data_IF_268300148490
#
_entry.id   IF_268300148490
#
_cell.length_a   1.000
_cell.length_b   1.000
_cell.length_c   1.000
_cell.angle_alpha   90.00
_cell.angle_beta   90.00
_cell.angle_gamma   90.00
#
_symmetry.space_group_name_H-M   'P 1'
#
loop_
_entity.id
_entity.type
_entity.pdbx_description
1 polymer ?
#
# COMPACT_ATOMS: atom_id res chain seq x y z
N UNK A 1 -6.03 18.43 7.02
CA UNK A 1 -6.11 16.65 7.12
C UNK A 1 -7.54 16.67 6.96
N UNK A 2 -8.51 16.17 5.84
CA UNK A 2 -9.89 15.80 6.19
C UNK A 2 -9.85 13.93 6.20
N UNK A 3 -10.57 13.59 7.43
CA UNK A 3 -10.38 12.32 8.03
C UNK A 3 -12.28 11.87 7.59
N UNK A 4 -11.88 10.63 7.47
CA UNK A 4 -12.78 9.62 7.20
C UNK A 4 -13.26 8.76 7.95
N UNK A 5 -13.43 8.44 8.94
CA UNK A 5 -13.70 7.14 10.62
C UNK A 5 -14.76 6.41 10.04
N UNK A 6 -13.86 4.74 9.76
CA UNK A 6 -14.69 3.49 9.43
C UNK A 6 -14.57 2.77 10.63
N UNK A 7 -15.78 2.17 11.55
CA UNK A 7 -16.09 1.41 12.03
C UNK A 7 -16.37 -0.17 11.68
N UNK A 8 -15.72 -1.42 11.96
CA UNK A 8 -16.53 -2.90 11.48
C UNK A 8 -17.27 -2.35 10.21
N UNK A 9 -16.44 -1.86 8.43
CA UNK A 9 -16.93 -1.79 7.71
C UNK A 9 -18.47 -0.61 7.48
N UNK A 10 -18.06 0.06 8.45
CA UNK A 10 -19.21 1.47 8.03
C UNK A 10 -18.65 3.06 8.39
N UNK A 11 -18.92 4.02 7.61
CA UNK A 11 -18.16 5.34 7.84
C UNK A 11 -18.80 5.57 8.88
N UNK A 12 -18.84 6.53 9.90
CA UNK A 12 -19.11 6.97 11.21
C UNK A 12 -19.20 8.65 11.02
N UNK A 13 -17.78 9.29 10.44
CA UNK A 13 -17.93 10.63 10.43
C UNK A 13 -16.58 11.04 9.61
N UNK A 14 -17.28 11.72 8.39
CA UNK A 14 -16.43 12.89 7.48
C UNK A 14 -16.07 14.16 7.83
N UNK A 15 -15.34 14.05 8.19
CA UNK A 15 -14.25 15.85 8.61
C UNK A 15 -14.14 16.92 7.47
N UNK A 16 -14.47 17.97 7.43
CA UNK A 16 -14.08 19.21 6.07
C UNK A 16 -15.41 18.78 4.87
N UNK A 17 -15.81 18.26 4.77
CA UNK A 17 -17.27 17.96 3.75
C UNK A 17 -17.54 19.24 3.07
N UNK A 18 -18.25 20.15 3.57
CA UNK A 18 -18.61 21.51 3.01
C UNK A 18 -17.42 22.09 2.49
N UNK A 19 -16.37 22.19 3.30
CA UNK A 19 -15.10 23.07 2.82
C UNK A 19 -14.63 22.64 1.46
N UNK A 20 -14.52 20.83 1.29
CA UNK A 20 -14.51 20.35 0.45
C UNK A 20 -15.36 20.13 -0.92
N UNK A 21 -16.54 20.17 -0.51
CA UNK A 21 -17.69 20.43 -1.61
C UNK A 21 -17.81 21.82 -1.93
N UNK A 22 -17.23 22.85 -1.74
CA UNK A 22 -17.19 24.37 -2.46
C UNK A 22 -16.14 24.15 -3.78
N UNK A 23 -15.68 23.25 -3.35
CA UNK A 23 -14.79 23.15 -4.70
C UNK A 23 -14.69 22.02 -5.54
N UNK A 24 -15.88 21.67 -5.48
CA UNK A 24 -16.88 20.17 -5.95
C UNK A 24 -16.42 18.70 -5.66
N UNK A 25 -15.40 19.22 -4.64
CA UNK A 25 -14.72 17.93 -4.37
C UNK A 25 -15.65 16.47 -3.61
N UNK A 26 -16.08 15.51 -3.57
CA UNK A 26 -16.53 15.00 -3.45
C UNK A 26 -16.07 13.64 -2.32
N UNK A 27 -16.35 13.78 -1.23
CA UNK A 27 -15.75 13.01 -0.15
C UNK A 27 -16.63 12.28 0.75
N UNK A 28 -17.12 11.20 0.93
CA UNK A 28 -18.24 10.43 1.49
C UNK A 28 -18.31 8.91 1.68
N UNK A 29 -18.88 8.31 2.16
CA UNK A 29 -18.72 6.44 1.99
C UNK A 29 -19.58 6.42 0.66
N UNK A 30 -19.17 4.82 0.16
CA UNK A 30 -19.64 4.38 -0.63
C UNK A 30 -21.45 4.29 -1.06
N UNK A 31 -21.86 4.04 0.54
CA UNK A 31 -23.21 3.90 0.43
C UNK A 31 -24.14 5.44 0.40
N UNK A 32 -23.26 6.40 0.62
CA UNK A 32 -23.69 7.88 0.82
C UNK A 32 -23.38 8.21 -1.11
N UNK A 33 -22.11 7.80 -1.43
CA UNK A 33 -22.23 7.78 -3.09
C UNK A 33 -23.41 7.11 -4.04
N UNK A 34 -23.62 5.93 -3.81
CA UNK A 34 -24.93 5.23 -4.23
C UNK A 34 -26.02 6.15 -4.03
N UNK A 35 -26.40 6.89 -3.45
CA UNK A 35 -27.38 7.64 -3.70
C UNK A 35 -27.23 9.00 -4.05
N UNK A 36 -26.16 9.73 -3.75
CA UNK A 36 -26.12 11.19 -4.01
C UNK A 36 -25.35 11.00 -5.77
N UNK A 37 -24.58 10.55 -5.96
CA UNK A 37 -23.67 10.50 -6.82
C UNK A 37 -23.89 8.98 -7.94
N UNK A 38 -24.99 8.61 -8.20
CA UNK A 38 -25.26 7.34 -8.42
C UNK A 38 -24.64 6.93 -10.23
N UNK A 39 -24.83 8.07 -11.12
CA UNK A 39 -23.43 8.04 -12.50
C UNK A 39 -22.44 7.36 -11.83
N UNK A 40 -21.76 8.28 -11.03
CA UNK A 40 -20.23 8.58 -10.65
C UNK A 40 -20.03 6.93 -10.51
N UNK A 41 -20.98 6.13 -9.45
CA UNK A 41 -20.71 5.16 -9.12
C UNK A 41 -21.22 3.83 -10.37
N UNK A 42 -21.86 3.95 -11.01
CA UNK A 42 -22.15 3.26 -11.37
C UNK A 42 -20.72 2.89 -13.24
N UNK A 43 -20.60 4.08 -13.35
CA UNK A 43 -19.37 4.15 -14.33
C UNK A 43 -18.08 3.65 -14.24
N UNK A 44 -17.59 3.50 -12.80
CA UNK A 44 -16.07 3.52 -12.01
C UNK A 44 -16.01 2.18 -11.36
N UNK A 45 -17.19 1.91 -10.37
CA UNK A 45 -16.88 1.39 -9.56
C UNK A 45 -17.18 -0.51 -10.19
N UNK A 46 -15.81 -1.16 -10.09
CA UNK A 46 -15.84 -2.50 -10.49
C UNK A 46 -15.22 -2.57 -11.46
N UNK A 47 -14.91 -1.35 -12.25
CA UNK A 47 -14.33 -1.31 -13.75
C UNK A 47 -12.95 -1.54 -13.61
N UNK A 48 -12.16 -1.30 -12.57
CA UNK A 48 -10.16 -1.53 -12.34
C UNK A 48 -10.48 -2.77 -11.73
N UNK A 49 -11.26 -3.14 -10.52
CA UNK A 49 -10.92 -4.57 -10.06
C UNK A 49 -12.48 -5.26 -10.03
N UNK A 50 -12.45 -5.89 -11.10
CA UNK A 50 -13.62 -6.86 -11.56
C UNK A 50 -13.64 -8.05 -10.18
N UNK A 51 -14.76 -8.15 -10.50
CA UNK A 51 -15.33 -9.85 -9.00
C UNK A 51 -14.23 -10.99 -9.91
N UNK A 52 -13.70 -10.94 -11.17
CA UNK A 52 -12.72 -11.87 -11.49
C UNK A 52 -11.32 -11.53 -11.19
N UNK A 53 -10.96 -10.05 -10.95
CA UNK A 53 -9.48 -10.17 -10.47
C UNK A 53 -8.98 -11.48 -9.68
N UNK A 54 -9.29 -11.56 -8.62
CA UNK A 54 -8.70 -12.61 -7.89
C UNK A 54 -10.26 -13.38 -6.96
N UNK A 55 -9.76 -14.50 -5.93
CA UNK A 55 -10.79 -14.78 -5.08
C UNK A 55 -11.49 -13.93 -4.02
N UNK A 56 -10.77 -13.21 -3.42
CA UNK A 56 -10.72 -12.20 -2.61
C UNK A 56 -11.36 -10.63 -2.90
N UNK A 57 -11.22 -10.36 -4.17
CA UNK A 57 -11.77 -9.58 -5.08
C UNK A 57 -13.62 -10.36 -5.14
N UNK A 58 -13.34 -11.08 -5.28
CA UNK A 58 -14.64 -11.75 -5.92
C UNK A 58 -16.05 -12.04 -4.52
N UNK A 59 -14.92 -12.50 -2.73
CA UNK A 59 -15.54 -12.02 -1.73
C UNK A 59 -16.01 -10.95 -1.69
N UNK A 60 -15.16 -10.13 -1.63
CA UNK A 60 -15.26 -8.43 -1.47
C UNK A 60 -16.55 -8.25 -2.15
N UNK A 61 -16.92 -8.06 -3.62
CA UNK A 61 -17.84 -7.69 -4.45
C UNK A 61 -19.31 -8.26 -3.97
N UNK A 62 -18.96 -9.79 -3.39
CA UNK A 62 -20.04 -10.14 -2.39
C UNK A 62 -20.80 -9.66 -1.87
N UNK A 63 -19.65 -9.05 -0.75
CA UNK A 63 -20.37 -8.89 0.92
C UNK A 63 -19.41 -7.70 1.37
N UNK A 64 -18.85 -6.85 0.43
CA UNK A 64 -18.82 -5.41 1.43
C UNK A 64 -19.77 -4.54 1.37
N UNK A 65 -20.15 -3.33 2.70
CA UNK A 65 -21.21 -2.79 2.95
C UNK A 65 -21.07 -1.85 2.48
N UNK A 66 -19.54 -0.94 2.77
CA UNK A 66 -19.06 0.46 2.71
C UNK A 66 -17.89 0.65 2.45
N UNK A 67 -17.55 2.08 2.32
CA UNK A 67 -15.92 2.08 1.98
C UNK A 67 -15.61 3.32 1.71
N UNK A 68 -14.73 4.13 0.86
CA UNK A 68 -14.66 5.52 0.52
C UNK A 68 -14.96 5.92 -0.65
N UNK A 69 -15.27 6.91 -1.01
CA UNK A 69 -15.59 7.24 -2.54
C UNK A 69 -15.00 8.92 -2.28
N UNK A 70 -14.33 9.16 -3.56
CA UNK A 70 -13.57 10.33 -3.54
C UNK A 70 -13.42 10.63 -5.05
N UNK A 71 -14.05 11.93 -5.44
CA UNK A 71 -14.35 12.24 -6.61
C UNK A 71 -13.45 13.82 -6.69
N UNK A 72 -12.04 13.97 -7.79
CA UNK A 72 -11.61 15.08 -7.52
C UNK A 72 -11.99 15.60 -9.14
N UNK A 73 -12.81 17.53 -8.75
CA UNK A 73 -13.26 17.60 -10.21
C UNK A 73 -11.80 17.94 -11.22
N UNK A 74 -12.13 18.29 -12.56
CA UNK A 74 -11.28 18.49 -13.57
C UNK A 74 -10.41 19.69 -13.00
N UNK A 75 -9.59 19.79 -13.31
CA UNK A 75 -8.25 21.29 -12.42
C UNK A 75 -8.14 21.56 -11.36
N UNK A 76 -8.92 20.68 -10.21
CA UNK A 76 -9.59 21.20 -8.49
C UNK A 76 -7.38 20.30 -8.13
N UNK A 77 -7.35 21.05 -8.02
CA UNK A 77 -6.09 20.38 -6.55
C UNK A 77 -6.44 20.26 -5.22
N UNK A 78 -6.68 19.08 -4.81
CA UNK A 78 -7.32 18.84 -3.38
C UNK A 78 -6.25 19.64 -2.53
N UNK A 79 -7.00 20.75 -1.65
CA UNK A 79 -6.25 21.96 -0.75
C UNK A 79 -5.70 21.14 0.63
N UNK A 80 -6.46 19.63 0.87
CA UNK A 80 -5.60 19.12 1.90
C UNK A 80 -5.58 17.21 1.50
N UNK A 81 -4.83 16.87 2.27
CA UNK A 81 -4.90 15.59 2.73
C UNK A 81 -6.18 14.91 3.06
N UNK A 82 -6.89 14.05 2.19
CA UNK A 82 -7.62 13.01 2.52
C UNK A 82 -7.50 11.57 3.24
N UNK A 83 -7.53 11.55 4.39
CA UNK A 83 -7.77 10.53 4.71
C UNK A 83 -8.28 9.58 5.17
N UNK A 84 -8.65 7.96 5.38
CA UNK A 84 -10.05 7.49 6.05
C UNK A 84 -9.14 6.50 6.99
N UNK A 85 -9.27 6.20 8.05
CA UNK A 85 -9.06 5.10 9.27
C UNK A 85 -9.72 4.00 8.86
N UNK A 86 -9.32 2.64 9.28
CA UNK A 86 -10.18 1.73 9.76
C UNK A 86 -9.63 0.99 10.85
N UNK A 87 -10.89 0.35 11.27
CA UNK A 87 -10.80 0.25 12.75
C UNK A 87 -11.89 -1.03 12.63
N UNK A 88 -11.29 -2.43 12.85
CA UNK A 88 -12.18 -3.41 13.27
C UNK A 88 -12.32 -3.91 14.68
N UNK A 89 -13.22 -3.77 15.12
CA UNK A 89 -13.97 -4.03 16.73
C UNK A 89 -14.67 -4.99 16.91
N UNK A 90 -15.68 -5.77 16.26
CA UNK A 90 -16.16 -6.75 16.22
C UNK A 90 -15.66 -8.33 16.25
N UNK A 91 -15.88 -9.00 17.31
CA UNK A 91 -15.56 -10.20 17.18
C UNK A 91 -16.08 -11.33 16.04
N UNK A 92 -15.39 -12.03 16.03
CA UNK A 92 -15.62 -13.60 14.78
C UNK A 92 -16.22 -12.90 13.57
N UNK A 93 -15.68 -11.71 13.19
CA UNK A 93 -16.29 -10.50 11.85
C UNK A 93 -14.82 -10.34 10.75
N UNK A 94 -15.02 -10.54 9.55
CA UNK A 94 -14.50 -9.85 8.70
C UNK A 94 -14.81 -8.85 8.62
N UNK A 95 -13.59 -8.36 7.96
CA UNK A 95 -13.75 -6.30 7.52
C UNK A 95 -13.88 -6.56 5.76
N UNK A 96 -14.86 -5.47 4.99
CA UNK A 96 -14.84 -6.07 3.65
C UNK A 96 -15.15 -4.67 3.10
N UNK A 97 -14.17 -3.72 2.69
CA UNK A 97 -14.25 -2.01 2.76
C UNK A 97 -13.56 -2.15 0.80
N UNK A 98 -14.45 -0.95 0.35
CA UNK A 98 -14.43 -1.15 -0.90
C UNK A 98 -13.75 0.67 -1.40
N UNK A 99 -13.00 0.93 -1.46
CA UNK A 99 -12.56 2.24 -2.25
C UNK A 99 -12.44 2.84 -3.15
N UNK A 100 -12.68 3.72 -3.94
CA UNK A 100 -13.38 4.40 -5.48
C UNK A 100 -12.29 5.91 -5.04
N UNK A 101 -11.50 5.75 -6.39
CA UNK A 101 -11.24 6.93 -6.04
C UNK A 101 -10.76 7.65 -7.43
N UNK A 102 -11.64 8.81 -7.95
CA UNK A 102 -11.34 9.11 -9.33
C UNK A 102 -10.98 10.80 -9.80
N UNK A 103 -9.84 10.86 -10.26
CA UNK A 103 -8.94 12.19 -10.57
C UNK A 103 -9.17 12.15 -11.71
N UNK A 104 -10.00 13.48 -11.99
CA UNK A 104 -10.32 13.56 -13.40
C UNK A 104 -9.31 14.54 -13.94
N UNK A 105 -9.48 15.14 -15.16
CA UNK A 105 -7.97 15.60 -16.07
C UNK A 105 -7.70 17.14 -15.09
N UNK A 106 -6.37 17.03 -15.16
CA UNK A 106 -4.78 18.25 -14.35
C UNK A 106 -5.74 18.48 -13.17
N UNK A 107 -6.21 17.46 -12.23
CA UNK A 107 -6.58 16.87 -10.85
C UNK A 107 -5.45 17.09 -10.00
N UNK A 108 -5.25 16.86 -8.94
CA UNK A 108 -4.52 16.19 -7.90
C UNK A 108 -5.05 15.90 -6.52
N UNK A 109 -4.69 14.75 -5.77
CA UNK A 109 -4.62 14.30 -4.79
C UNK A 109 -4.29 13.56 -3.50
N UNK A 110 -4.04 13.56 -2.29
CA UNK A 110 -3.38 12.85 -1.61
C UNK A 110 -3.88 12.19 -0.53
N UNK A 111 -4.15 10.87 -0.98
CA UNK A 111 -4.78 10.08 -0.09
C UNK A 111 -4.35 9.16 0.81
N UNK A 112 -4.53 8.91 2.13
CA UNK A 112 -4.14 8.05 3.14
C UNK A 112 -5.23 7.53 3.57
N UNK A 113 -4.24 6.14 4.25
CA UNK A 113 -5.45 5.04 4.72
C UNK A 113 -4.55 4.42 5.83
N UNK A 114 -4.95 4.30 6.93
CA UNK A 114 -4.79 3.95 8.48
C UNK A 114 -5.68 3.11 8.77
N UNK A 115 -4.79 1.62 9.14
CA UNK A 115 -5.48 0.39 9.85
C UNK A 115 -5.25 -0.04 11.03
N UNK A 116 -6.12 -0.51 12.00
CA UNK A 116 -5.58 -1.16 12.88
C UNK A 116 -6.40 -1.98 13.34
N UNK A 117 -6.33 -3.07 14.01
CA UNK A 117 -7.27 -3.91 15.12
C UNK A 117 -6.64 -4.05 16.44
N UNK A 118 -7.53 -4.48 17.24
CA UNK A 118 -7.18 -4.77 18.75
C UNK A 118 -6.80 -6.19 18.57
N UNK A 119 -5.92 -6.12 19.63
CA UNK A 119 -5.26 -7.62 19.80
C UNK A 119 -6.11 -8.81 20.32
N UNK A 120 -6.36 -10.22 19.84
CA UNK A 120 -7.29 -11.20 20.03
C UNK A 120 -6.44 -12.37 19.69
N UNK A 121 -7.30 -13.37 20.36
CA UNK A 121 -6.36 -14.55 20.18
C UNK A 121 -7.24 -15.74 19.48
N UNK A 122 -8.26 -14.68 18.28
CA UNK A 122 -8.72 -15.64 17.39
C UNK A 122 -8.14 -14.71 15.64
N UNK A 123 -7.80 -15.47 14.84
CA UNK A 123 -7.85 -14.97 13.42
C UNK A 123 -8.70 -14.24 12.74
N UNK A 124 -8.46 -12.66 12.11
CA UNK A 124 -9.72 -12.72 11.62
C UNK A 124 -9.49 -11.60 10.32
N UNK A 125 -10.49 -11.87 9.40
CA UNK A 125 -10.21 -11.48 7.98
C UNK A 125 -10.12 -9.92 7.48
N UNK A 126 -9.75 -9.33 6.88
CA UNK A 126 -9.41 -8.33 6.01
C UNK A 126 -8.88 -8.59 4.68
N UNK A 127 -10.32 -8.25 4.26
CA UNK A 127 -10.31 -8.07 2.43
C UNK A 127 -10.78 -6.77 2.16
N UNK A 128 -10.28 -6.04 1.58
CA UNK A 128 -10.02 -5.11 1.34
C UNK A 128 -9.78 -4.30 -0.10
N UNK A 129 -11.20 -3.91 -0.98
CA UNK A 129 -10.10 -3.13 -2.45
C UNK A 129 -10.11 -1.50 -2.77
N UNK A 130 -9.42 -1.44 -3.39
CA UNK A 130 -9.13 -0.12 -3.65
C UNK A 130 -8.75 -0.14 -5.30
N UNK A 131 -9.92 0.66 -6.11
CA UNK A 131 -9.81 1.29 -7.18
C UNK A 131 -9.24 2.83 -7.29
N UNK A 132 -8.45 2.99 -8.43
CA UNK A 132 -7.90 4.71 -8.45
C UNK A 132 -8.08 4.70 -10.09
N UNK A 133 -9.00 5.70 -10.61
CA UNK A 133 -8.84 5.90 -12.13
C UNK A 133 -8.35 7.60 -11.98
N UNK A 134 -7.13 7.46 -12.97
CA UNK A 134 -6.34 8.60 -12.61
C UNK A 134 -6.72 9.41 -14.45
N UNK A 135 -7.28 10.46 -15.29
CA UNK A 135 -7.40 11.18 -16.04
C UNK A 135 -5.98 11.91 -16.40
N UNK A 136 -6.32 12.61 -17.40
CA UNK A 136 -5.05 13.54 -18.37
C UNK A 136 -4.65 14.25 -17.60
N UNK A 137 -3.11 14.78 -17.25
CA UNK A 137 -2.52 15.07 -16.23
C UNK A 137 -2.66 15.24 -14.76
N UNK A 138 -3.89 14.12 -14.73
CA UNK A 138 -4.16 14.00 -13.26
C UNK A 138 -2.92 13.60 -12.04
N UNK A 139 -2.77 13.66 -11.02
CA UNK A 139 -1.79 12.87 -10.21
C UNK A 139 -2.54 12.41 -9.04
N UNK A 140 -2.08 10.96 -8.38
CA UNK A 140 -3.07 10.27 -7.16
C UNK A 140 -1.76 10.40 -6.12
N UNK A 141 -1.23 9.88 -5.14
CA UNK A 141 -0.70 9.93 -4.29
C UNK A 141 -1.61 8.82 -3.53
N UNK A 142 -1.19 7.53 -3.04
CA UNK A 142 -2.29 6.98 -2.30
C UNK A 142 -1.27 6.20 -1.12
N UNK A 143 -1.46 6.89 -0.23
CA UNK A 143 -0.37 6.36 1.07
C UNK A 143 -0.97 5.58 2.00
N UNK A 144 -0.30 3.71 2.87
CA UNK A 144 -0.95 3.23 3.48
C UNK A 144 -0.25 3.27 4.71
N UNK A 145 -0.37 3.16 6.28
CA UNK A 145 0.20 2.40 7.01
C UNK A 145 -0.67 2.24 8.00
N UNK A 146 -0.15 0.29 7.82
CA UNK A 146 -0.75 -0.42 8.65
C UNK A 146 -0.26 -1.59 9.89
N UNK A 147 -1.05 -0.96 10.73
CA UNK A 147 -0.45 -1.60 12.03
C UNK A 147 -2.06 -2.82 12.65
N UNK A 148 -1.61 -3.90 12.17
CA UNK A 148 -2.54 -4.72 12.94
C UNK A 148 -1.73 -5.70 13.89
N UNK A 149 -3.14 -6.49 14.40
CA UNK A 149 -2.34 -7.75 15.26
C UNK A 149 -1.63 -8.84 14.58
N UNK A 150 -0.50 -9.30 14.70
CA UNK A 150 -0.08 -10.44 14.14
C UNK A 150 0.12 -11.95 14.81
N UNK A 151 -0.92 -11.85 15.75
CA UNK A 151 -0.62 -13.40 16.90
C UNK A 151 -0.07 -13.22 18.01
N UNK A 152 0.02 -14.03 18.68
CA UNK A 152 0.73 -14.15 20.30
C UNK A 152 2.14 -14.78 19.84
N UNK A 153 2.66 -15.32 20.83
CA UNK A 153 4.30 -15.81 20.72
C UNK A 153 4.26 -16.64 19.98
N UNK A 154 3.24 -17.71 20.01
CA UNK A 154 3.26 -18.97 19.58
C UNK A 154 2.75 -18.74 18.07
N UNK A 155 2.37 -17.73 17.72
CA UNK A 155 2.34 -17.50 15.94
C UNK A 155 0.49 -18.15 16.01
N UNK A 156 -0.30 -17.93 17.30
CA UNK A 156 -1.87 -18.44 17.33
C UNK A 156 -2.74 -16.74 16.75
N UNK A 157 -3.70 -16.69 16.26
CA UNK A 157 -4.38 -15.61 15.74
C UNK A 157 -3.67 -14.36 14.96
N UNK A 158 -4.57 -13.24 14.97
CA UNK A 158 -3.73 -12.32 14.33
C UNK A 158 -5.04 -12.33 13.24
N UNK A 159 -4.38 -10.97 12.42
CA UNK A 159 -4.67 -10.57 11.00
C UNK A 159 -4.48 -11.40 9.69
N UNK A 160 -4.96 -11.85 8.97
CA UNK A 160 -5.25 -12.22 7.58
C UNK A 160 -5.58 -10.85 7.00
N UNK A 161 -4.68 -10.46 6.31
CA UNK A 161 -4.95 -8.69 5.28
C UNK A 161 -4.78 -9.25 4.08
N UNK A 162 -5.24 -9.59 3.26
CA UNK A 162 -5.61 -9.88 2.22
C UNK A 162 -6.46 -8.79 0.96
N UNK A 163 -5.70 -7.55 0.36
CA UNK A 163 -5.92 -6.33 -0.05
C UNK A 163 -5.60 -6.73 -1.68
N UNK A 164 -6.48 -6.43 -2.48
CA UNK A 164 -6.67 -5.88 -3.55
C UNK A 164 -6.84 -4.68 -4.32
N UNK A 165 -5.49 -3.79 -4.46
CA UNK A 165 -5.38 -2.21 -4.99
C UNK A 165 -4.85 -2.44 -6.55
N UNK A 166 -6.05 -1.50 -7.18
CA UNK A 166 -5.43 -1.39 -8.50
C UNK A 166 -5.69 0.31 -8.89
N UNK A 167 -4.87 0.64 -9.67
CA UNK A 167 -5.19 2.05 -10.13
C UNK A 167 -4.42 1.97 -12.01
N UNK A 168 -6.02 2.37 -12.74
CA UNK A 168 -5.70 2.67 -14.35
C UNK A 168 -5.39 4.31 -14.11
N UNK A 169 -4.22 4.42 -14.63
CA UNK A 169 -3.66 5.88 -15.37
C UNK A 169 -4.16 5.60 -16.94
N UNK A 170 -5.68 6.18 -16.92
CA UNK A 170 -6.44 5.97 -18.03
C UNK A 170 -5.75 7.18 -18.88
N UNK A 171 -5.67 8.25 -18.80
CA UNK A 171 -5.31 9.79 -19.33
C UNK A 171 -4.03 9.66 -19.64
N UNK A 172 -3.64 10.86 -20.57
CA UNK A 172 -2.27 11.00 -21.37
C UNK A 172 -1.60 11.28 -19.70
N UNK A 173 0.20 11.58 -19.58
CA UNK A 173 0.30 12.28 -18.71
C UNK A 173 0.24 11.99 -16.90
N UNK A 174 -1.04 11.11 -16.95
CA UNK A 174 -1.13 10.96 -15.81
C UNK A 174 0.09 9.93 -14.62
N UNK A 175 -0.73 10.31 -13.39
CA UNK A 175 0.40 9.85 -12.50
C UNK A 175 -0.16 9.10 -11.06
N UNK A 176 0.35 8.04 -10.79
CA UNK A 176 -0.18 7.20 -9.60
C UNK A 176 1.34 6.69 -8.57
N UNK A 177 0.83 7.20 -7.52
CA UNK A 177 2.14 7.03 -6.40
C UNK A 177 1.55 5.78 -5.50
N UNK A 178 1.58 4.99 -5.24
CA UNK A 178 1.71 3.97 -3.66
C UNK A 178 2.85 3.96 -2.90
N UNK A 179 2.57 4.77 -1.83
CA UNK A 179 3.62 4.32 -0.70
C UNK A 179 2.52 3.38 0.36
N UNK A 180 3.42 2.47 1.16
CA UNK A 180 3.21 1.47 2.00
C UNK A 180 4.10 1.48 3.28
N UNK A 181 3.56 1.22 4.08
CA UNK A 181 3.95 0.94 5.53
C UNK A 181 3.48 -0.83 6.07
N UNK A 182 3.94 -2.14 5.61
CA UNK A 182 2.84 -3.05 6.08
C UNK A 182 3.84 -3.22 7.26
N UNK A 183 2.54 -3.68 8.60
CA UNK A 183 3.15 -4.28 9.77
C UNK A 183 2.65 -4.99 10.46
N UNK A 184 2.31 -5.58 11.18
CA UNK A 184 1.61 -6.67 11.86
C UNK A 184 1.10 -7.81 12.01
N UNK A 185 0.17 -7.76 10.76
CA UNK A 185 -0.42 -8.76 10.15
C UNK A 185 0.33 -10.45 10.45
N UNK A 186 -0.84 -10.93 10.52
CA UNK A 186 -0.30 -12.87 10.98
C UNK A 186 0.00 -13.31 9.32
N UNK A 187 -0.58 -13.05 8.30
CA UNK A 187 -0.44 -13.43 7.21
C UNK A 187 -0.76 -11.98 6.14
N UNK A 188 0.19 -11.46 5.48
CA UNK A 188 -0.44 -10.61 4.32
C UNK A 188 0.41 -10.82 2.98
N UNK A 189 -1.17 -10.64 2.38
CA UNK A 189 -0.82 -10.68 0.79
C UNK A 189 -1.41 -9.12 -0.24
N UNK A 190 -0.68 -8.72 -0.63
CA UNK A 190 -0.83 -7.38 -0.93
C UNK A 190 -0.23 -6.98 -1.97
N UNK A 191 -0.94 -6.83 -3.48
CA UNK A 191 0.14 -6.29 -4.49
C UNK A 191 -0.52 -5.68 -5.23
N UNK A 192 -0.37 -4.25 -4.82
CA UNK A 192 -0.95 -2.87 -5.72
C UNK A 192 -0.03 -3.08 -6.97
N UNK A 193 -0.93 -2.59 -8.02
CA UNK A 193 -0.85 -2.12 -9.15
C UNK A 193 -1.04 -0.67 -10.00
N UNK A 194 -0.12 -0.65 -10.88
CA UNK A 194 -0.50 0.67 -11.54
C UNK A 194 -0.43 -0.02 -13.55
N UNK A 195 -1.81 0.22 -13.97
CA UNK A 195 -2.04 0.32 -15.15
C UNK A 195 -1.74 1.14 -15.92
N UNK A 196 -0.80 1.27 -16.47
CA UNK A 196 -0.11 2.48 -17.60
C UNK A 196 -0.94 2.78 -19.04
N UNK A 197 -2.33 2.58 -19.35
CA UNK A 197 -2.68 2.62 -20.39
C UNK A 197 -2.44 3.97 -21.25
N UNK A 198 -2.51 5.17 -20.40
CA UNK A 198 -2.18 6.44 -21.39
C UNK A 198 -0.91 6.83 -21.69
N UNK A 199 -0.73 7.83 -22.63
CA UNK A 199 0.73 7.61 -23.16
C UNK A 199 1.29 8.65 -22.11
N UNK A 200 2.83 8.67 -21.97
CA UNK A 200 3.64 9.32 -20.84
C UNK A 200 3.38 9.14 -19.23
N UNK A 201 2.43 7.95 -19.08
CA UNK A 201 1.88 8.06 -17.64
C UNK A 201 2.94 7.51 -16.87
N UNK A 202 2.87 7.42 -15.33
CA UNK A 202 3.63 7.34 -14.36
C UNK A 202 2.99 6.29 -13.50
N UNK A 203 3.61 5.03 -13.01
CA UNK A 203 3.44 4.49 -11.91
C UNK A 203 4.70 4.40 -10.76
N UNK A 204 4.11 4.88 -9.26
CA UNK A 204 5.37 4.76 -8.69
C UNK A 204 4.70 3.65 -7.58
N UNK A 205 6.02 3.38 -6.76
CA UNK A 205 5.21 2.13 -5.56
C UNK A 205 6.80 2.26 -4.70
N UNK A 206 6.45 2.55 -3.59
CA UNK A 206 7.08 2.41 -2.34
C UNK A 206 7.07 1.87 -1.35
N UNK A 207 7.63 0.83 -1.00
CA UNK A 207 7.09 -0.27 0.23
C UNK A 207 7.99 -0.23 1.53
N UNK A 208 7.80 -0.28 2.52
CA UNK A 208 8.08 -0.83 3.47
C UNK A 208 7.67 -2.10 3.99
N UNK A 209 8.02 -3.54 4.10
CA UNK A 209 7.05 -4.92 4.80
C UNK A 209 8.02 -5.27 5.85
N UNK A 210 7.88 -5.22 6.96
CA UNK A 210 7.91 -5.11 8.28
C UNK A 210 7.51 -6.48 8.86
N UNK A 211 8.44 -8.00 9.06
CA UNK A 211 7.64 -9.35 9.66
C UNK A 211 8.78 -9.55 11.02
N UNK A 212 8.23 -9.83 12.14
CA UNK A 212 8.99 -10.42 13.37
C UNK A 212 7.95 -11.85 13.59
N UNK A 213 8.27 -12.88 14.64
CA UNK A 213 7.68 -13.67 15.22
C UNK A 213 7.80 -14.68 13.78
N UNK A 214 6.32 -14.89 13.96
CA UNK A 214 5.77 -15.80 12.79
C UNK A 214 5.35 -15.51 11.66
N UNK A 215 4.73 -14.05 11.94
CA UNK A 215 4.25 -13.25 10.53
C UNK A 215 4.86 -14.20 9.16
N UNK A 216 4.27 -13.98 8.11
CA UNK A 216 3.79 -14.04 6.66
C UNK A 216 3.71 -12.67 5.49
N UNK A 217 5.08 -12.08 5.05
CA UNK A 217 4.20 -11.16 4.06
C UNK A 217 4.45 -11.53 2.80
N UNK A 218 3.54 -11.86 1.96
CA UNK A 218 3.87 -11.75 0.81
C UNK A 218 3.48 -10.92 0.11
N UNK A 219 4.00 -10.01 -0.29
CA UNK A 219 3.47 -8.54 -1.23
C UNK A 219 4.63 -8.22 -2.47
N UNK A 220 4.11 -7.03 -2.90
CA UNK A 220 4.80 -6.52 -4.31
C UNK A 220 3.98 -5.89 -5.21
N UNK A 221 4.34 -5.25 -6.18
CA UNK A 221 3.30 -4.79 -7.37
C UNK A 221 3.36 -5.41 -8.64
N UNK A 222 2.73 -4.55 -9.40
CA UNK A 222 2.11 -5.16 -10.82
C UNK A 222 2.66 -3.99 -11.68
N UNK A 223 3.18 -3.48 -12.22
CA UNK A 223 3.41 -2.39 -12.83
C UNK A 223 3.08 -2.71 -14.65
N UNK A 224 1.75 -2.39 -15.22
CA UNK A 224 1.59 -3.03 -16.43
C UNK A 224 1.22 -1.94 -17.50
N UNK A 225 2.28 -1.68 -18.24
CA UNK A 225 2.50 -0.53 -19.34
C UNK A 225 1.75 -0.79 -20.74
N UNK A 226 0.76 -0.34 -21.10
CA UNK A 226 0.13 -0.45 -22.42
C UNK A 226 0.34 1.01 -23.17
N UNK A 227 0.41 1.76 -22.79
CA UNK A 227 0.89 3.32 -23.32
C UNK A 227 2.21 3.45 -23.67
N UNK A 228 2.63 4.69 -24.47
CA UNK A 228 3.82 4.84 -25.28
C UNK A 228 4.75 5.91 -23.89
N UNK A 229 6.07 5.76 -24.10
CA UNK A 229 7.00 6.60 -22.93
C UNK A 229 5.77 6.92 -21.83
N UNK A 230 5.52 5.62 -21.15
CA UNK A 230 5.61 4.99 -19.82
C UNK A 230 6.35 4.69 -18.96
N UNK A 231 6.41 5.33 -17.57
CA UNK A 231 7.55 5.28 -16.44
C UNK A 231 6.96 4.48 -15.49
N UNK A 232 7.90 3.68 -15.05
CA UNK A 232 7.23 3.18 -13.49
C UNK A 232 8.82 3.09 -12.58
N UNK A 233 8.44 3.36 -11.56
CA UNK A 233 9.48 3.01 -10.48
C UNK A 233 9.11 1.99 -9.15
N UNK A 234 10.07 1.54 -8.61
CA UNK A 234 9.77 0.74 -7.72
C UNK A 234 11.14 0.12 -6.59
N UNK A 235 10.57 0.96 -5.58
CA UNK A 235 11.44 0.78 -4.22
C UNK A 235 10.74 -0.23 -3.29
N UNK A 236 11.39 -1.42 -2.97
CA UNK A 236 11.08 -2.33 -1.80
C UNK A 236 12.13 -2.58 -0.81
N UNK A 237 11.73 -2.50 0.23
CA UNK A 237 12.61 -2.89 1.41
C UNK A 237 11.63 -3.76 1.76
N UNK A 238 12.38 -5.11 2.47
CA UNK A 238 11.66 -6.10 3.25
C UNK A 238 12.78 -6.08 4.39
N UNK A 239 11.57 -6.33 5.62
CA UNK A 239 12.48 -6.84 6.75
C UNK A 239 12.39 -7.74 7.44
N UNK A 240 12.86 -8.84 7.92
CA UNK A 240 12.23 -10.58 8.51
C UNK A 240 13.23 -10.15 9.71
N UNK A 241 12.32 -10.59 10.71
CA UNK A 241 13.25 -11.09 12.17
C UNK A 241 12.52 -12.43 12.71
N UNK A 242 13.55 -12.79 13.86
CA UNK A 242 12.21 -13.51 14.42
C UNK A 242 12.44 -15.07 13.53
N UNK A 243 11.51 -15.82 13.59
CA UNK A 243 11.47 -17.10 12.29
C UNK A 243 10.36 -16.84 11.48
N UNK A 244 10.25 -15.11 11.14
CA UNK A 244 9.03 -14.56 9.79
C UNK A 244 9.51 -14.98 8.24
N UNK A 245 8.69 -14.68 7.59
CA UNK A 245 9.21 -14.89 5.92
C UNK A 245 8.94 -13.64 5.54
N UNK A 246 9.35 -13.02 4.76
CA UNK A 246 9.01 -11.63 3.98
C UNK A 246 9.49 -12.50 2.25
N UNK A 247 8.40 -12.08 1.37
CA UNK A 247 8.11 -12.44 0.42
C UNK A 247 8.08 -11.19 -0.77
N UNK A 248 9.03 -10.73 -1.11
CA UNK A 248 8.83 -9.29 -2.29
C UNK A 248 7.89 -10.15 -3.71
N UNK A 249 6.90 -9.88 -4.74
CA UNK A 249 6.27 -10.16 -5.75
C UNK A 249 6.26 -9.02 -7.11
N UNK A 250 7.07 -9.22 -7.71
CA UNK A 250 7.14 -7.57 -8.69
C UNK A 250 6.72 -8.30 -10.30
N UNK A 251 5.99 -7.79 -10.43
CA UNK A 251 5.75 -7.94 -12.25
C UNK A 251 5.60 -6.74 -12.65
N UNK A 252 6.50 -6.82 -13.84
CA UNK A 252 6.83 -5.41 -14.59
C UNK A 252 6.47 -5.50 -16.26
N UNK A 253 5.46 -5.35 -17.02
CA UNK A 253 4.91 -6.31 -18.05
C UNK A 253 4.85 -4.90 -19.48
N UNK A 254 5.42 -4.89 -20.14
CA UNK A 254 5.43 -3.94 -21.12
C UNK A 254 4.59 -4.60 -22.41
N UNK A 255 3.60 -4.30 -22.74
CA UNK A 255 2.89 -4.34 -23.87
C UNK A 255 3.46 -3.80 -25.27
N UNK A 256 2.78 -4.85 -26.03
CA UNK A 256 3.43 -4.34 -27.90
C UNK A 256 3.39 -2.96 -28.29
N UNK A 257 2.27 -2.02 -27.22
CA UNK A 257 2.30 -0.74 -27.66
C UNK A 257 2.83 0.34 -26.97
N UNK A 258 3.67 -0.28 -25.96
CA UNK A 258 4.71 0.34 -24.84
C UNK A 258 5.98 0.56 -25.51
N UNK A 259 5.52 1.48 -26.61
CA UNK A 259 6.69 1.77 -26.94
C UNK A 259 7.91 3.02 -26.24
N UNK A 260 8.96 2.64 -26.15
CA UNK A 260 9.60 3.77 -25.53
C UNK A 260 9.89 3.72 -23.98
N UNK A 261 8.92 2.74 -23.35
CA UNK A 261 8.73 2.35 -21.85
C UNK A 261 9.77 2.25 -20.91
N UNK A 262 9.79 2.77 -19.53
CA UNK A 262 10.61 2.29 -19.03
C UNK A 262 10.54 2.28 -17.28
N UNK A 263 11.33 0.80 -17.27
CA UNK A 263 11.01 0.24 -15.30
C UNK A 263 12.44 0.54 -14.96
N UNK A 264 11.83 1.12 -13.60
CA UNK A 264 13.46 0.87 -12.54
C UNK A 264 13.01 0.05 -11.63
N UNK A 265 13.83 -0.93 -11.28
CA UNK A 265 13.06 -1.78 -9.87
C UNK A 265 14.15 -2.09 -9.19
N UNK A 266 14.29 -1.75 -7.44
CA UNK A 266 15.24 -1.48 -6.55
C UNK A 266 14.51 -2.43 -5.59
N UNK A 267 14.81 -3.73 -5.05
CA UNK A 267 13.79 -4.43 -4.02
C UNK A 267 15.26 -4.95 -3.30
N UNK A 268 15.25 -4.77 -1.78
CA UNK A 268 16.45 -4.60 -0.77
C UNK A 268 15.43 -5.65 0.55
N UNK A 269 16.22 -6.26 1.01
CA UNK A 269 16.24 -7.24 2.54
C UNK A 269 16.74 -6.65 3.26
N UNK A 270 16.47 -7.06 4.37
CA UNK A 270 17.29 -6.83 5.68
C UNK A 270 16.81 -8.42 7.19
N UNK A 271 17.80 -9.22 7.21
CA UNK A 271 17.53 -10.19 7.42
C UNK A 271 18.35 -9.66 9.44
N UNK A 272 17.25 -9.93 10.47
CA UNK A 272 17.64 -9.87 12.00
C UNK A 272 17.77 -11.32 12.33
N UNK A 273 18.83 -11.83 12.48
CA UNK A 273 18.50 -12.95 13.12
C UNK A 273 19.01 -14.37 12.56
N UNK A 274 18.63 -15.57 12.55
CA UNK A 274 18.94 -16.84 11.95
C UNK A 274 18.07 -17.61 11.47
N UNK A 275 16.99 -17.39 11.80
CA UNK A 275 15.65 -18.14 11.68
C UNK A 275 14.44 -17.77 10.54
N UNK A 276 15.13 -16.21 10.22
CA UNK A 276 13.83 -15.53 9.56
C UNK A 276 14.33 -15.84 7.83
N UNK A 277 13.37 -15.50 6.98
CA UNK A 277 13.58 -15.71 5.58
C UNK A 277 13.03 -14.71 5.06
N UNK A 278 13.60 -14.27 3.48
CA UNK A 278 13.90 -13.49 2.53
C UNK A 278 13.65 -13.69 1.26
N UNK A 279 12.86 -13.44 0.26
CA UNK A 279 12.40 -14.32 -0.69
C UNK A 279 12.12 -12.81 -1.64
N UNK A 280 12.82 -12.92 -2.95
CA UNK A 280 12.51 -11.97 -4.10
C UNK A 280 12.40 -12.67 -5.64
N UNK A 281 11.15 -12.68 -5.90
CA UNK A 281 10.52 -12.94 -7.13
C UNK A 281 10.13 -12.00 -8.14
N UNK A 282 11.09 -11.59 -8.90
CA UNK A 282 11.06 -11.13 -10.01
C UNK A 282 10.33 -11.62 -11.46
N UNK A 283 9.76 -11.09 -11.96
CA UNK A 283 8.48 -11.71 -13.42
C UNK A 283 8.31 -10.27 -14.15
N UNK A 284 9.34 -10.18 -15.36
CA UNK A 284 9.58 -9.27 -16.39
C UNK A 284 9.33 -9.67 -17.74
N UNK A 285 8.15 -8.86 -18.37
CA UNK A 285 7.89 -9.53 -19.64
C UNK A 285 7.99 -8.02 -20.70
N UNK A 286 8.67 -8.27 -21.95
CA UNK A 286 8.62 -6.87 -22.88
C UNK A 286 7.83 -7.82 -23.96
N UNK A 287 7.27 -7.09 -24.95
CA UNK A 287 6.44 -7.47 -25.97
C UNK A 287 7.08 -6.12 -26.89
N UNK A 288 8.16 -5.37 -26.49
CA UNK A 288 8.11 -4.41 -27.60
C UNK A 288 9.85 -4.34 -27.59
N UNK A 289 10.25 -3.95 -28.57
CA UNK A 289 12.08 -4.23 -28.61
C UNK A 289 12.90 -2.55 -28.12
N UNK A 290 11.72 -1.70 -28.26
CA UNK A 290 12.47 -0.47 -27.35
C UNK A 290 12.63 0.21 -26.24
N UNK A 291 11.41 -1.43 -25.16
CA UNK A 291 11.05 -0.86 -23.43
C UNK A 291 12.96 -0.97 -23.17
N UNK A 292 12.80 -0.23 -21.77
CA UNK A 292 14.01 -0.66 -20.71
C UNK A 292 13.59 -1.07 -19.54
N UNK A 293 13.94 -2.53 -18.93
CA UNK A 293 13.35 -2.57 -17.58
C UNK A 293 14.89 -3.19 -17.02
N UNK A 294 14.75 -2.17 -15.61
CA UNK A 294 16.36 -2.35 -14.77
C UNK A 294 15.36 -2.80 -13.27
N UNK A 295 16.06 -3.92 -13.29
CA UNK A 295 16.30 -3.94 -11.77
C UNK A 295 17.57 -4.98 -10.90
N UNK A 296 17.47 -4.33 -9.68
CA UNK A 296 18.79 -4.78 -8.85
C UNK A 296 17.55 -5.03 -7.69
N UNK A 297 18.21 -6.27 -6.77
CA UNK A 297 17.91 -7.16 -5.80
C UNK A 297 18.62 -6.58 -4.84
N UNK A 298 19.04 -6.84 -3.40
CA UNK A 298 19.83 -7.20 -2.72
C UNK A 298 19.50 -7.94 -1.06
N UNK A 299 19.83 -8.36 -0.77
CA UNK A 299 20.11 -9.10 0.77
C UNK A 299 21.08 -9.28 1.72
N UNK A 300 20.59 -8.60 2.91
CA UNK A 300 21.87 -8.85 3.87
C UNK A 300 21.22 -8.79 5.13
N UNK A 301 22.40 -8.74 5.76
CA UNK A 301 22.30 -9.32 7.86
C UNK A 301 22.73 -8.21 8.04
N UNK A 302 22.06 -8.13 9.35
CA UNK A 302 22.68 -6.86 10.38
C UNK A 302 23.80 -7.88 10.85
N UNK A 303 25.21 -7.64 10.75
CA UNK A 303 26.43 -8.65 11.14
C UNK A 303 26.58 -8.15 12.56
N UNK A 304 27.28 -8.81 13.19
CA UNK A 304 27.87 -8.80 14.94
C UNK A 304 28.17 -7.73 15.12
N UNK A 305 29.01 -7.34 13.70
CA UNK A 305 30.05 -6.20 13.95
C UNK A 305 29.57 -5.07 13.90
N UNK A 306 28.53 -5.05 12.62
CA UNK A 306 27.52 -3.89 12.97
C UNK A 306 27.35 -3.02 14.70
N UNK A 307 26.72 -4.20 15.16
CA UNK A 307 25.95 -4.37 16.20
C UNK A 307 27.13 -4.12 16.95
N UNK A 308 28.23 -4.43 17.65
CA UNK A 308 29.41 -4.11 18.01
C UNK A 308 29.83 -3.06 18.08
N UNK A 309 30.33 -2.30 16.75
CA UNK A 309 30.33 -0.85 16.54
C UNK A 309 29.55 0.17 16.80
N UNK A 310 28.13 -0.47 16.70
CA UNK A 310 27.08 0.83 17.40
C UNK A 310 27.09 0.50 19.12
N UNK A 311 26.99 -0.24 19.67
CA UNK A 311 27.32 -0.81 21.08
C UNK A 311 29.22 -0.15 21.83
N UNK A 312 29.93 -0.43 20.94
CA UNK A 312 31.29 0.44 21.33
C UNK A 312 30.60 2.21 21.56
N UNK A 313 29.76 2.60 21.11
CA UNK A 313 29.40 4.07 21.15
C UNK A 313 28.35 4.24 22.06
N UNK A 314 27.56 3.42 23.08
CA UNK A 314 27.08 3.34 24.08
C UNK A 314 25.61 3.24 23.62
N UNK A 315 24.89 2.68 22.60
CA UNK A 315 23.67 2.24 22.14
C UNK A 315 23.57 0.88 22.55
N UNK A 316 22.34 0.56 23.10
CA UNK A 316 22.37 -1.07 23.32
C UNK A 316 22.01 -1.97 22.00
N UNK A 317 22.04 -3.39 22.19
CA UNK A 317 21.63 -3.52 20.74
C UNK A 317 20.28 -3.59 20.11
N UNK A 318 19.02 -3.02 21.09
CA UNK A 318 17.96 -2.46 20.09
C UNK A 318 17.90 -1.67 19.25
N UNK A 319 18.58 -0.30 20.08
CA UNK A 319 18.92 0.96 19.83
C UNK A 319 19.80 1.30 18.39
N UNK A 320 20.56 0.03 18.37
CA UNK A 320 21.72 -0.28 17.34
C UNK A 320 20.70 -1.11 16.19
N UNK A 321 20.10 -1.74 16.01
CA UNK A 321 19.52 -2.30 15.34
C UNK A 321 18.28 -1.35 14.60
N UNK A 322 17.34 -0.16 15.94
CA UNK A 322 16.50 0.29 15.85
C UNK A 322 16.96 1.77 14.45
N UNK A 323 18.45 2.21 14.85
CA UNK A 323 19.14 2.50 13.93
C UNK A 323 19.29 2.47 12.41
N UNK A 324 20.02 1.02 12.60
CA UNK A 324 20.12 0.39 11.11
C UNK A 324 18.74 0.36 10.29
N UNK A 325 17.84 -0.56 10.78
CA UNK A 325 16.40 -0.65 9.70
C UNK A 325 15.95 0.99 9.87
N UNK A 326 15.68 1.81 10.87
CA UNK A 326 15.74 3.48 10.11
C UNK A 326 16.35 4.41 9.08
N UNK A 327 17.31 3.88 8.96
CA UNK A 327 18.67 4.05 7.47
C UNK A 327 18.12 2.83 7.22
N UNK A 328 17.69 1.83 6.07
CA UNK A 328 17.33 1.13 5.55
C UNK A 328 16.21 1.79 5.17
N UNK A 329 14.63 2.35 5.86
CA UNK A 329 13.41 2.48 5.33
C UNK A 329 13.25 3.86 5.28
N UNK A 330 14.54 4.62 5.20
CA UNK A 330 14.59 5.99 5.07
C UNK A 330 14.14 6.64 3.61
N UNK A 331 14.56 5.82 2.59
CA UNK A 331 14.22 6.40 1.40
C UNK A 331 12.33 6.50 1.16
N UNK A 332 12.20 5.45 1.80
CA UNK A 332 10.11 5.17 1.73
C UNK A 332 9.60 6.12 2.91
N UNK A 333 10.05 6.19 3.83
CA UNK A 333 9.57 6.91 4.83
C UNK A 333 9.54 8.46 4.36
N UNK A 334 10.13 8.77 3.32
CA UNK A 334 10.81 10.29 3.50
C UNK A 334 9.35 10.22 1.66
N UNK A 335 8.84 9.88 1.56
CA UNK A 335 7.63 9.75 0.83
C UNK A 335 6.19 9.52 1.40
N UNK A 336 6.01 8.97 2.77
CA UNK A 336 4.71 9.45 3.44
C UNK A 336 4.85 10.92 4.10
N UNK A 337 3.58 11.63 4.15
CA UNK A 337 3.67 12.90 5.22
C UNK A 337 3.92 12.62 6.16
N UNK A 338 4.58 13.99 6.84
CA UNK A 338 5.25 13.69 7.62
C UNK A 338 4.43 13.33 9.03
N UNK A 339 3.53 13.57 9.54
CA UNK A 339 2.89 12.99 10.65
C UNK A 339 2.66 11.33 10.61
N UNK A 340 2.53 10.79 9.49
CA UNK A 340 2.52 9.18 9.06
C UNK A 340 4.22 8.93 8.97
N UNK A 341 4.99 9.31 8.77
CA UNK A 341 5.98 9.17 8.92
C UNK A 341 7.01 9.03 9.92
N UNK A 342 6.47 9.82 10.69
CA UNK A 342 6.40 9.30 12.42
C UNK A 342 5.76 8.54 12.69
N UNK A 343 4.58 8.18 12.77
CA UNK A 343 4.32 7.42 13.04
C UNK A 343 4.51 5.95 12.53
N UNK A 344 4.81 6.23 11.49
CA UNK A 344 5.74 4.46 10.75
C UNK A 344 6.90 4.16 11.13
N UNK A 345 7.82 4.96 11.35
CA UNK A 345 9.31 5.03 12.29
C UNK A 345 8.87 4.17 13.77
N UNK A 346 7.75 4.93 14.43
CA UNK A 346 7.25 4.73 15.83
C UNK A 346 6.95 2.72 16.04
N UNK A 347 6.52 2.51 14.45
CA UNK A 347 5.57 1.06 14.56
C UNK A 347 6.86 0.28 13.86
N UNK A 348 8.11 0.86 13.44
CA UNK A 348 9.13 -0.19 12.86
C UNK A 348 10.20 -0.59 14.35
N UNK A 349 10.09 0.57 15.13
CA UNK A 349 10.85 0.32 15.93
C UNK A 349 9.80 -0.84 17.47
N UNK A 350 9.08 -0.96 18.10
CA UNK A 350 7.71 -1.27 18.18
C UNK A 350 7.59 -2.65 17.79
N UNK A 351 6.97 -3.00 16.33
CA UNK A 351 7.67 -4.37 15.61
C UNK A 351 8.91 -5.32 15.95
N UNK A 352 9.99 -4.40 16.32
CA UNK A 352 10.76 -5.05 16.74
C UNK A 352 11.50 -5.14 17.59
N UNK A 353 10.84 -5.01 18.46
CA UNK A 353 11.08 -5.02 20.24
C UNK A 353 11.08 -6.98 20.59
N UNK A 354 12.13 -6.55 20.65
CA UNK A 354 12.36 -8.36 21.55
C UNK A 354 13.19 -8.97 20.30
N UNK A 355 13.41 -8.31 19.20
CA UNK A 355 14.03 -9.26 18.03
C UNK A 355 15.52 -9.53 18.14
N UNK A 356 16.52 -8.82 19.24
CA UNK A 356 17.59 -8.76 19.05
C UNK A 356 17.73 -9.71 20.87
N UNK A 357 17.65 -10.59 21.06
CA UNK A 357 17.99 -11.71 21.68
C UNK A 357 18.73 -13.26 21.38
#
# INVERSE_FOLDING_TARGET
MAVDAVFDSVSVATTFREKLAKQGIIFCSISEAVKDHPDLVRRYLGTVVPYTDNFFACLNSAVFTDGTFVYIPKGVKCPMELSTYFRINAKKSGQFERTLIIADDESYVSYLEGCTAPQRDENQLHAAIVEIVVMNDAEVKYSTVQNWYPGDKEGKGGIYNFVTKRGLCKGARSKLSWTQVETGSAITWKYPSCILAGDGSRGEFYSVAITNNFQQADTGTKMIHLGRETTSTIVSKGISAGKSQNTYRGLVKMGAKAVNARNYSQCDSLLIGSECGAHTIPYMQSATPTARIEHEATTSKISDDQLFYCQQRGLSAEEAVSLIVNGFCKDVMQKLPMEFAMEATRLVAVTLEGSVG
#
